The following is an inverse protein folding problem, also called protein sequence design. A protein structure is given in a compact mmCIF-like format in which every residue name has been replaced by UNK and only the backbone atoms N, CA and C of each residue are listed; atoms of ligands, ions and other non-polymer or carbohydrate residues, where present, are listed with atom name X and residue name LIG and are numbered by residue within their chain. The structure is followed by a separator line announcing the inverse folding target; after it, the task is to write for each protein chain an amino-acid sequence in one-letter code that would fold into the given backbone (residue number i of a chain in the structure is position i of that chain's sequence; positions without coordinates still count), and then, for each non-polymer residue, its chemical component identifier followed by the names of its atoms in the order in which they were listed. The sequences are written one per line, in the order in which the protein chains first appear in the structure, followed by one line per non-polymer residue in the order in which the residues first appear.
data_IF_446542819469
#
_entry.id   IF_446542819469
#
_cell.length_a   1.000
_cell.length_b   1.000
_cell.length_c   1.000
_cell.angle_alpha   90.00
_cell.angle_beta   90.00
_cell.angle_gamma   90.00
#
_symmetry.space_group_name_H-M   'P 1'
#
loop_
_entity.id
_entity.type
_entity.pdbx_description
1 polymer ?
#
# COMPACT_ATOMS: atom_id res chain seq x y z
N UNK A 1 26.69 11.77 4.74
CA UNK A 1 27.14 10.63 5.37
C UNK A 1 25.63 10.77 6.49
N UNK A 2 24.85 9.60 6.87
CA UNK A 2 24.10 9.25 7.59
C UNK A 2 24.51 9.63 9.05
N UNK A 3 24.06 10.43 10.17
CA UNK A 3 24.73 10.18 11.49
C UNK A 3 23.66 9.66 12.35
N UNK A 4 22.51 8.70 11.59
CA UNK A 4 21.80 8.05 12.50
C UNK A 4 21.39 7.05 11.32
N UNK A 5 21.09 5.64 11.63
CA UNK A 5 20.25 4.82 10.84
C UNK A 5 19.02 4.05 11.63
N UNK A 6 18.17 3.96 11.00
CA UNK A 6 16.50 3.01 12.01
C UNK A 6 16.63 1.94 11.10
N UNK A 7 17.09 0.45 11.66
CA UNK A 7 16.53 -0.71 10.94
C UNK A 7 16.63 -2.06 11.65
N UNK A 8 16.03 -3.05 11.39
CA UNK A 8 15.91 -4.26 12.03
C UNK A 8 17.34 -4.55 12.34
N UNK A 9 17.31 -5.22 13.54
CA UNK A 9 19.12 -5.71 14.42
C UNK A 9 19.24 -6.56 13.72
N UNK A 10 19.31 -7.46 12.43
CA UNK A 10 19.86 -7.75 11.62
C UNK A 10 20.85 -7.44 10.43
N UNK A 11 20.50 -6.46 10.33
CA UNK A 11 21.19 -5.45 9.70
C UNK A 11 22.37 -4.46 9.94
N UNK A 12 22.04 -4.15 11.51
CA UNK A 12 23.09 -3.37 12.04
C UNK A 12 24.47 -3.57 12.08
N UNK A 13 24.70 -4.80 11.88
CA UNK A 13 26.27 -5.05 11.19
C UNK A 13 26.89 -3.90 10.24
N UNK A 14 26.17 -3.76 9.19
CA UNK A 14 26.56 -3.14 8.11
C UNK A 14 26.50 -1.68 7.88
N UNK A 15 26.59 -0.65 8.98
CA UNK A 15 26.47 0.21 8.98
C UNK A 15 27.46 0.83 10.22
N UNK A 16 28.02 2.31 10.09
CA UNK A 16 29.46 2.55 10.87
C UNK A 16 28.72 3.80 11.45
N UNK A 17 27.33 4.13 11.40
CA UNK A 17 26.31 5.45 11.81
C UNK A 17 26.05 5.10 13.58
N UNK A 18 25.44 5.78 14.25
CA UNK A 18 24.70 5.29 15.05
C UNK A 18 23.62 4.43 14.79
N UNK A 19 23.23 3.60 15.20
CA UNK A 19 21.99 2.97 14.77
C UNK A 19 20.78 2.61 15.69
N UNK A 20 19.66 2.75 15.72
CA UNK A 20 18.33 2.54 16.21
C UNK A 20 17.74 1.28 15.98
N UNK A 21 17.72 0.24 16.88
CA UNK A 21 16.58 -1.05 16.18
C UNK A 21 15.39 -0.34 16.09
N UNK A 22 15.05 -1.11 15.07
CA UNK A 22 13.36 -0.79 14.97
C UNK A 22 12.34 -1.72 16.08
N UNK A 23 12.34 -2.70 16.78
CA UNK A 23 11.87 -3.66 17.14
C UNK A 23 11.66 -3.55 18.31
N UNK A 24 12.34 -2.62 19.32
CA UNK A 24 12.60 -1.79 20.26
C UNK A 24 12.59 -0.21 20.63
N UNK A 25 13.40 0.56 19.55
CA UNK A 25 13.48 1.54 19.41
C UNK A 25 15.02 1.80 20.43
N UNK A 26 15.52 1.07 20.58
CA UNK A 26 16.48 1.36 21.57
C UNK A 26 18.37 1.41 20.39
N UNK A 27 18.98 1.94 21.24
CA UNK A 27 20.05 2.14 20.45
C UNK A 27 21.35 0.48 20.74
N UNK A 28 21.92 0.76 19.98
CA UNK A 28 22.48 -0.50 20.04
C UNK A 28 23.67 -0.47 20.94
N UNK A 29 23.96 0.69 21.58
CA UNK A 29 25.45 0.73 22.26
C UNK A 29 24.49 0.80 23.80
N UNK A 30 23.28 0.86 24.01
CA UNK A 30 22.41 0.80 25.09
C UNK A 30 22.12 2.95 25.71
N UNK A 31 22.78 3.54 25.07
CA UNK A 31 23.26 4.81 25.51
C UNK A 31 21.97 5.85 25.58
N UNK A 32 21.02 5.30 24.73
CA UNK A 32 19.86 6.47 24.30
C UNK A 32 18.65 5.40 23.79
N UNK A 33 17.75 5.30 24.79
CA UNK A 33 16.06 4.77 24.42
C UNK A 33 15.74 6.10 24.19
N UNK A 34 14.56 6.18 22.99
CA UNK A 34 13.74 7.09 22.42
C UNK A 34 12.38 7.22 23.30
N UNK A 35 11.99 7.88 24.49
CA UNK A 35 11.18 8.33 25.21
C UNK A 35 10.04 8.55 24.79
N UNK A 36 9.20 7.84 24.27
CA UNK A 36 8.10 8.66 23.88
C UNK A 36 7.38 9.46 24.40
N UNK A 37 7.71 9.86 25.95
CA UNK A 37 7.44 10.78 26.62
C UNK A 37 8.26 12.49 26.23
N UNK A 38 9.06 12.23 25.23
CA UNK A 38 10.02 13.24 24.99
C UNK A 38 9.10 14.07 24.12
N UNK A 39 8.09 12.84 23.48
CA UNK A 39 7.41 13.89 22.37
C UNK A 39 5.93 14.19 23.13
N UNK A 40 5.33 13.92 23.84
CA UNK A 40 3.88 14.10 24.76
C UNK A 40 3.92 15.43 24.57
N UNK A 41 4.58 16.48 24.87
CA UNK A 41 4.52 17.81 24.80
C UNK A 41 5.04 18.48 24.29
N UNK A 42 5.36 18.33 23.07
CA UNK A 42 6.10 18.88 21.77
C UNK A 42 4.61 20.11 21.10
N UNK A 43 5.03 21.09 20.99
CA UNK A 43 4.09 22.26 20.89
C UNK A 43 4.33 22.35 19.12
N UNK A 44 3.41 22.92 18.57
CA UNK A 44 2.97 22.82 16.92
C UNK A 44 4.71 24.24 16.45
N UNK A 45 4.91 24.83 17.55
CA UNK A 45 6.23 25.52 17.02
C UNK A 45 7.21 25.25 17.47
N UNK A 46 7.55 23.89 18.07
CA UNK A 46 8.70 23.06 18.21
C UNK A 46 9.24 22.27 16.64
N UNK A 47 7.96 21.95 15.87
CA UNK A 47 8.08 21.71 14.44
C UNK A 47 9.04 22.74 13.42
N UNK A 48 10.15 22.51 13.22
CA UNK A 48 10.47 22.99 11.94
C UNK A 48 9.85 22.60 10.87
N UNK A 49 9.08 23.41 10.19
CA UNK A 49 8.77 22.73 8.96
C UNK A 49 9.71 23.34 7.76
N UNK A 50 10.06 22.33 6.72
CA UNK A 50 11.06 23.08 5.40
C UNK A 50 10.57 23.51 4.17
N UNK A 51 9.49 24.46 4.95
CA UNK A 51 8.42 25.23 3.60
C UNK A 51 9.50 25.81 2.84
N UNK A 52 10.64 26.33 2.77
CA UNK A 52 11.49 26.95 2.05
C UNK A 52 12.29 27.10 1.29
N UNK A 53 12.57 25.15 1.30
CA UNK A 53 13.45 25.18 0.60
C UNK A 53 12.72 23.46 -0.56
N UNK A 54 11.81 23.66 -1.40
CA UNK A 54 10.97 22.90 -2.00
C UNK A 54 11.52 21.80 -2.71
N UNK A 55 13.36 22.13 -3.19
CA UNK A 55 14.05 21.40 -3.94
C UNK A 55 14.71 20.61 -3.45
N UNK A 56 15.23 21.00 -1.82
CA UNK A 56 16.11 19.86 -1.20
C UNK A 56 15.49 18.84 -1.34
N UNK A 57 16.65 17.90 -1.47
CA UNK A 57 16.31 16.15 -1.29
C UNK A 57 15.58 15.80 0.01
N UNK A 58 14.58 15.13 -0.45
CA UNK A 58 14.09 14.82 0.67
C UNK A 58 14.15 13.17 0.93
N UNK A 59 14.23 12.47 -0.06
CA UNK A 59 14.33 10.96 -0.10
C UNK A 59 15.41 10.70 -1.32
N UNK A 60 16.16 9.31 -1.10
CA UNK A 60 17.11 8.61 -2.19
C UNK A 60 15.82 7.10 -2.07
N UNK A 61 15.35 6.85 -3.35
CA UNK A 61 14.89 5.69 -3.53
C UNK A 61 15.74 4.96 -4.69
N UNK A 62 15.89 3.41 -4.09
CA UNK A 62 17.01 2.54 -5.42
C UNK A 62 15.95 1.82 -6.55
N UNK A 63 15.99 1.79 -7.57
CA UNK A 63 15.41 0.81 -8.17
C UNK A 63 16.09 0.27 -8.84
N UNK A 64 15.94 -1.23 -8.44
CA UNK A 64 16.55 -2.09 -10.05
C UNK A 64 16.90 -1.72 -11.34
N UNK A 65 18.66 -1.34 -11.71
CA UNK A 65 18.64 -0.78 -13.03
C UNK A 65 18.50 -1.82 -13.85
N UNK A 66 18.37 -1.76 -14.89
CA UNK A 66 18.20 -2.74 -16.75
C UNK A 66 19.49 -3.01 -16.87
N UNK A 67 20.78 -2.43 -16.28
CA UNK A 67 22.02 -2.53 -16.25
C UNK A 67 22.57 -3.61 -15.20
N UNK A 68 22.19 -3.94 -14.36
CA UNK A 68 22.48 -5.37 -12.94
C UNK A 68 22.91 -4.14 -11.79
N UNK A 69 22.82 -2.38 -11.97
CA UNK A 69 23.44 -1.91 -10.83
C UNK A 69 22.09 -1.33 -10.35
N UNK A 70 21.94 -1.11 -8.84
CA UNK A 70 20.88 -0.65 -8.73
C UNK A 70 21.47 1.07 -8.17
N UNK A 71 19.55 1.97 -8.62
CA UNK A 71 20.22 3.37 -8.95
C UNK A 71 19.60 3.60 -7.97
N UNK A 72 20.32 5.16 -7.49
CA UNK A 72 20.08 5.80 -6.30
C UNK A 72 18.74 7.41 -6.97
N UNK A 73 17.68 7.19 -7.18
CA UNK A 73 16.58 8.27 -7.61
C UNK A 73 16.87 9.14 -6.45
N UNK A 74 16.68 10.24 -6.53
CA UNK A 74 16.65 11.55 -6.00
C UNK A 74 15.63 12.43 -6.25
N UNK A 75 15.01 12.18 -4.88
CA UNK A 75 13.78 13.01 -5.10
C UNK A 75 13.48 14.28 -3.54
N UNK A 76 13.01 15.41 -4.22
CA UNK A 76 12.89 15.99 -3.66
C UNK A 76 11.65 16.23 -2.78
N UNK A 77 11.76 17.34 -1.79
CA UNK A 77 10.26 17.49 -1.05
C UNK A 77 8.83 18.36 -2.05
N UNK A 78 9.42 18.71 -2.99
CA UNK A 78 8.09 19.18 -3.80
C UNK A 78 7.98 17.85 -5.12
N UNK A 79 8.53 17.04 -5.13
CA UNK A 79 8.06 15.79 -6.18
C UNK A 79 7.26 15.47 -4.72
N UNK A 80 7.35 14.83 -4.11
CA UNK A 80 6.83 14.15 -3.13
C UNK A 80 5.71 14.68 -2.36
N UNK A 81 5.20 16.08 -2.45
CA UNK A 81 4.35 17.05 -2.03
C UNK A 81 3.42 17.04 -2.94
N UNK A 82 3.91 16.99 -4.40
CA UNK A 82 3.10 17.00 -5.84
C UNK A 82 2.05 15.35 -5.82
N UNK A 83 2.84 14.47 -5.46
CA UNK A 83 2.15 13.43 -5.62
C UNK A 83 0.68 13.48 -4.40
N UNK A 84 1.25 13.31 -2.94
CA UNK A 84 0.29 13.70 -2.23
C UNK A 84 -0.79 15.09 -2.28
N UNK A 85 -0.55 16.15 -2.67
CA UNK A 85 -2.12 16.52 -3.58
C UNK A 85 -2.45 15.77 -4.49
N UNK A 86 -1.88 15.80 -5.22
CA UNK A 86 -2.62 14.44 -6.36
C UNK A 86 -3.89 13.52 -6.00
N UNK A 87 -2.98 12.78 -4.77
CA UNK A 87 -3.91 11.98 -4.19
C UNK A 87 -4.83 12.75 -3.40
N UNK A 88 -5.17 13.69 -3.26
CA UNK A 88 -5.93 14.39 -2.13
C UNK A 88 -6.80 14.87 -3.09
N UNK A 89 -6.54 15.28 -4.43
CA UNK A 89 -7.57 15.62 -5.45
C UNK A 89 -8.30 14.66 -6.17
N UNK A 90 -7.52 13.40 -5.76
CA UNK A 90 -8.43 12.29 -6.95
C UNK A 90 -8.94 11.64 -5.89
N UNK A 91 -8.44 10.83 -4.64
CA UNK A 91 -8.81 9.80 -3.60
C UNK A 91 -9.56 10.73 -2.61
N UNK A 92 -10.87 10.34 -2.64
CA UNK A 92 -11.96 10.70 -1.30
C UNK A 92 -11.52 10.34 -0.01
N UNK A 93 -10.10 10.78 0.47
CA UNK A 93 -9.63 10.37 1.89
C UNK A 93 -10.35 11.68 2.68
N UNK A 94 -10.48 10.78 4.31
CA UNK A 94 -11.18 11.29 5.31
C UNK A 94 -10.15 11.56 6.39
N UNK A 95 -9.40 12.14 7.35
CA UNK A 95 -9.25 12.07 8.84
C UNK A 95 -10.14 11.15 9.60
N UNK A 96 -9.30 9.76 9.44
CA UNK A 96 -9.80 9.03 10.52
C UNK A 96 -10.22 7.37 9.56
N UNK A 97 -10.41 7.96 8.81
CA UNK A 97 -10.45 6.86 7.55
C UNK A 97 -9.20 5.82 7.69
N UNK A 98 -9.55 4.13 7.98
CA UNK A 98 -8.93 3.06 8.14
C UNK A 98 -8.49 2.92 6.90
N UNK A 99 -6.96 3.10 6.32
CA UNK A 99 -6.33 2.17 5.39
C UNK A 99 -4.85 1.24 5.59
N UNK A 100 -4.83 0.13 4.77
CA UNK A 100 -3.90 -1.32 5.40
C UNK A 100 -2.53 -1.56 4.41
N UNK A 101 -1.52 -0.32 4.39
CA UNK A 101 -0.67 -0.86 3.91
C UNK A 101 0.17 -2.37 4.03
N UNK A 102 -0.06 -2.61 2.79
CA UNK A 102 0.52 -3.64 2.02
C UNK A 102 1.63 -4.11 1.14
N UNK A 103 1.77 -2.95 0.72
CA UNK A 103 3.14 -2.84 -0.10
C UNK A 103 4.27 -2.29 0.62
N UNK A 104 5.70 -3.07 -0.17
CA UNK A 104 6.91 -2.53 0.29
C UNK A 104 7.33 -1.21 0.23
N UNK A 105 7.67 -0.72 1.73
CA UNK A 105 8.16 0.81 1.56
C UNK A 105 8.97 1.41 0.82
N UNK A 106 10.02 0.52 0.72
CA UNK A 106 10.90 0.18 -0.04
C UNK A 106 11.32 0.71 -1.34
N UNK A 107 9.77 0.52 -1.90
CA UNK A 107 9.20 1.11 -3.06
C UNK A 107 8.25 2.08 -3.25
N UNK A 108 8.87 3.19 -4.26
CA UNK A 108 7.71 4.21 -3.89
C UNK A 108 6.80 4.55 -4.21
N UNK A 109 6.15 3.55 -4.82
CA UNK A 109 4.59 3.41 -4.61
C UNK A 109 4.09 2.96 -3.69
N UNK A 110 4.67 2.10 -2.77
CA UNK A 110 3.96 1.70 -1.44
C UNK A 110 4.11 3.08 -0.43
N UNK A 111 5.49 3.32 -0.42
CA UNK A 111 5.77 4.84 0.16
C UNK A 111 4.62 5.94 0.08
N UNK A 112 4.85 5.92 -1.23
CA UNK A 112 3.91 7.58 -1.45
C UNK A 112 2.16 7.17 -1.41
N UNK A 113 2.09 6.33 -1.80
CA UNK A 113 0.17 5.92 -1.80
C UNK A 113 -0.14 5.14 -0.65
N UNK A 114 0.85 4.03 -0.53
CA UNK A 114 -0.12 2.77 0.76
C UNK A 114 0.48 3.14 2.06
N UNK A 115 0.90 4.86 2.36
CA UNK A 115 1.09 5.56 3.75
C UNK A 115 1.18 6.82 3.65
N UNK A 116 2.36 7.64 2.54
CA UNK A 116 2.82 9.01 2.94
C UNK A 116 1.56 9.98 2.92
N UNK A 117 0.24 9.54 1.48
CA UNK A 117 -0.64 9.95 0.95
C UNK A 117 -1.63 9.90 2.40
N UNK A 118 -2.12 9.24 2.68
CA UNK A 118 -2.92 8.55 3.69
C UNK A 118 -2.56 9.49 4.65
N UNK A 119 -1.36 8.93 5.32
CA UNK A 119 -0.76 9.51 6.86
C UNK A 119 -0.87 11.07 7.07
N UNK A 120 -0.88 11.77 5.45
CA UNK A 120 -0.63 13.53 5.48
C UNK A 120 -1.82 14.02 5.73
N UNK A 121 -3.20 12.86 4.84
CA UNK A 121 -4.77 13.27 5.39
C UNK A 121 -4.83 13.00 6.75
N UNK A 122 -4.58 12.62 7.37
CA UNK A 122 -4.88 11.94 8.98
C UNK A 122 -5.79 10.74 9.01
N UNK A 123 -5.26 9.95 8.39
CA UNK A 123 -5.77 8.36 8.32
C UNK A 123 -4.82 7.30 9.27
N UNK A 124 -5.39 6.80 10.00
CA UNK A 124 -4.58 5.26 10.72
C UNK A 124 -4.21 4.41 9.50
N UNK A 125 -3.24 4.67 9.54
CA UNK A 125 -2.26 3.75 8.61
C UNK A 125 -1.96 2.43 9.26
N UNK A 126 -2.75 1.16 9.21
CA UNK A 126 -2.19 -0.14 9.33
C UNK A 126 -1.53 -0.74 8.70
N UNK A 127 -0.27 -1.24 9.54
CA UNK A 127 0.96 -2.05 8.46
C UNK A 127 0.78 -3.72 8.46
N UNK A 128 0.73 -4.42 7.87
CA UNK A 128 0.68 -5.52 7.83
C UNK A 128 2.22 -5.79 8.36
N UNK A 129 2.09 -6.84 9.50
CA UNK A 129 3.49 -7.27 10.52
C UNK A 129 3.98 -8.73 10.15
N UNK A 130 3.03 -9.41 9.50
CA UNK A 130 3.34 -10.68 8.79
C UNK A 130 3.94 -10.89 7.63
N UNK A 131 4.92 -11.50 7.12
CA UNK A 131 4.63 -11.76 5.71
C UNK A 131 3.50 -12.21 4.54
N UNK A 132 3.42 -11.12 3.64
CA UNK A 132 2.29 -11.12 2.70
C UNK A 132 2.12 -12.54 2.39
N UNK A 133 1.05 -13.25 2.63
CA UNK A 133 0.58 -13.95 1.73
C UNK A 133 -1.15 -13.58 1.62
N UNK A 134 -2.06 -14.86 1.02
CA UNK A 134 -3.10 -14.28 0.26
C UNK A 134 -4.27 -14.55 1.47
N UNK A 135 -3.68 -15.60 2.54
CA UNK A 135 -4.85 -15.84 3.44
C UNK A 135 -4.46 -14.77 4.68
N UNK A 136 -3.38 -13.79 4.77
CA UNK A 136 -3.02 -12.88 5.95
C UNK A 136 -3.66 -11.13 4.98
N UNK A 137 -3.09 -11.44 3.83
CA UNK A 137 -3.87 -10.30 3.59
C UNK A 137 -5.28 -10.03 3.43
N UNK A 138 -5.98 -11.19 3.27
CA UNK A 138 -7.24 -11.18 2.97
C UNK A 138 -8.19 -11.30 4.73
N UNK A 139 -7.30 -11.71 5.78
CA UNK A 139 -7.87 -11.61 6.97
C UNK A 139 -7.26 -10.18 7.48
N UNK A 140 -6.36 -9.47 7.06
CA UNK A 140 -6.34 -7.99 7.22
C UNK A 140 -6.80 -7.16 7.31
N UNK A 141 -7.55 -7.47 5.64
CA UNK A 141 -8.41 -6.21 4.89
C UNK A 141 -9.63 -6.61 5.84
N UNK A 142 -9.98 -8.09 6.38
CA UNK A 142 -11.36 -8.10 6.50
C UNK A 142 -11.65 -7.64 8.32
N UNK A 143 -10.55 -7.66 8.76
CA UNK A 143 -10.45 -6.91 9.84
C UNK A 143 -10.09 -5.25 10.21
N UNK A 144 -9.74 -4.75 9.20
CA UNK A 144 -9.15 -3.10 8.97
C UNK A 144 -10.30 -2.77 8.34
N UNK A 145 -10.79 -3.47 7.24
CA UNK A 145 -12.08 -2.63 6.48
C UNK A 145 -11.41 -1.46 5.62
N UNK A 146 -10.27 -1.50 5.10
CA UNK A 146 -9.69 -0.33 4.40
C UNK A 146 -11.04 0.71 3.55
N UNK A 147 -10.75 1.73 3.74
CA UNK A 147 -11.57 2.59 2.53
C UNK A 147 -11.26 2.79 1.14
N UNK A 148 -9.67 2.38 1.08
CA UNK A 148 -9.58 2.40 -0.09
C UNK A 148 -8.47 1.11 0.08
N UNK A 149 -8.36 0.15 -1.47
CA UNK A 149 -7.53 -1.10 -1.85
C UNK A 149 -6.49 -0.33 -2.49
N UNK A 150 -4.94 -0.51 -2.38
CA UNK A 150 -3.99 -0.21 -2.92
C UNK A 150 -3.55 -1.63 -2.88
N UNK A 151 -2.90 -2.25 -4.40
CA UNK A 151 -2.37 -3.66 -4.48
C UNK A 151 -1.57 -3.51 -5.91
N UNK A 152 -0.87 -4.52 -5.60
CA UNK A 152 0.06 -5.06 -7.22
C UNK A 152 -1.07 -5.93 -7.42
N UNK A 153 -1.07 -5.96 -8.95
CA UNK A 153 -2.01 -6.71 -9.69
C UNK A 153 -1.64 -8.30 -9.33
N UNK A 154 -0.37 -9.01 -8.85
CA UNK A 154 -0.33 -10.57 -8.34
C UNK A 154 -1.55 -11.04 -7.51
N UNK A 155 -1.82 -9.83 -6.80
CA UNK A 155 -2.68 -10.03 -5.40
C UNK A 155 -3.67 -10.35 -5.77
N UNK A 156 -4.56 -9.66 -6.26
CA UNK A 156 -5.91 -9.62 -7.16
C UNK A 156 -5.74 -11.06 -8.14
N UNK A 157 -5.05 -11.08 -8.94
CA UNK A 157 -4.73 -12.20 -9.70
C UNK A 157 -5.09 -13.54 -9.52
N UNK A 158 -4.01 -13.82 -8.70
CA UNK A 158 -4.09 -14.51 -7.24
C UNK A 158 -5.34 -15.09 -6.74
N UNK A 159 -6.26 -14.32 -6.36
CA UNK A 159 -7.80 -13.88 -6.18
C UNK A 159 -8.56 -14.50 -6.96
N UNK A 160 -8.80 -13.97 -8.21
CA UNK A 160 -9.26 -14.10 -8.74
C UNK A 160 -9.15 -16.09 -9.65
N UNK A 161 -7.74 -15.86 -9.98
CA UNK A 161 -8.03 -17.15 -10.59
C UNK A 161 -7.70 -18.24 -9.74
N UNK A 162 -7.47 -18.47 -8.80
CA UNK A 162 -7.33 -19.15 -7.29
C UNK A 162 -8.76 -19.44 -7.18
N UNK A 163 -9.90 -18.30 -6.45
CA UNK A 163 -11.03 -18.54 -5.72
C UNK A 163 -12.08 -18.24 -6.95
N UNK A 164 -11.84 -17.30 -7.77
CA UNK A 164 -13.34 -16.81 -8.86
C UNK A 164 -13.80 -18.19 -9.81
N UNK A 165 -12.76 -18.11 -10.63
CA UNK A 165 -12.63 -19.08 -12.10
C UNK A 165 -12.82 -20.36 -11.90
N UNK A 166 -12.06 -21.21 -11.12
CA UNK A 166 -12.88 -22.51 -10.89
C UNK A 166 -14.37 -22.57 -10.40
N UNK A 167 -15.08 -21.74 -10.03
CA UNK A 167 -16.11 -21.76 -9.52
C UNK A 167 -16.71 -21.26 -10.38
N UNK A 168 -16.50 -20.32 -11.85
CA UNK A 168 -17.45 -19.89 -13.04
C UNK A 168 -16.98 -21.65 -13.72
N UNK A 169 -16.12 -22.19 -13.45
CA UNK A 169 -15.94 -23.16 -14.88
C UNK A 169 -16.82 -24.60 -14.59
N UNK A 170 -17.50 -24.37 -13.28
CA UNK A 170 -18.43 -25.84 -12.41
C UNK A 170 -19.52 -25.39 -13.94
N UNK A 171 -20.66 -26.81 -14.23
CA UNK A 171 -21.70 -26.78 -15.03
C UNK A 171 -22.55 -26.06 -14.46
N UNK A 172 -22.55 -26.43 -13.34
CA UNK A 172 -23.81 -25.32 -12.92
C UNK A 172 -24.21 -23.76 -13.05
N UNK A 173 -22.98 -23.47 -12.78
CA UNK A 173 -22.78 -21.87 -13.31
C UNK A 173 -22.54 -21.66 -14.31
N UNK A 174 -21.92 -22.48 -15.50
CA UNK A 174 -21.56 -22.17 -16.39
C UNK A 174 -22.94 -22.62 -17.52
N UNK A 175 -24.25 -23.31 -17.07
CA UNK A 175 -25.42 -23.32 -17.46
C UNK A 175 -26.34 -21.71 -17.14
N UNK A 176 -26.09 -21.13 -15.96
CA UNK A 176 -26.44 -20.20 -15.30
C UNK A 176 -26.41 -18.84 -16.18
N UNK A 177 -24.93 -19.01 -16.61
CA UNK A 177 -24.37 -17.68 -17.05
C UNK A 177 -24.80 -17.74 -19.01
N UNK A 178 -25.33 -18.57 -19.36
CA UNK A 178 -26.54 -18.60 -20.69
C UNK A 178 -27.84 -17.64 -20.59
N UNK A 179 -28.39 -17.80 -19.41
CA UNK A 179 -29.70 -16.94 -19.20
C UNK A 179 -29.45 -15.41 -18.71
N UNK A 180 -29.70 -14.68 -19.65
CA UNK A 180 -29.46 -13.25 -18.88
C UNK A 180 -29.43 -12.64 -17.73
N UNK A 181 -30.85 -13.00 -17.13
CA UNK A 181 -31.00 -12.93 -16.14
C UNK A 181 -30.32 -13.74 -14.94
N UNK A 182 -30.28 -14.67 -14.92
CA UNK A 182 -29.57 -15.42 -13.99
C UNK A 182 -27.94 -15.37 -14.30
N UNK A 183 -27.29 -14.85 -15.45
CA UNK A 183 -25.73 -14.32 -15.37
C UNK A 183 -25.36 -12.88 -14.34
N UNK A 184 -26.39 -11.86 -14.54
CA UNK A 184 -26.19 -10.62 -13.68
C UNK A 184 -26.28 -11.05 -12.15
N UNK A 185 -27.37 -12.19 -11.84
CA UNK A 185 -27.41 -12.50 -10.00
C UNK A 185 -26.19 -13.10 -10.04
N UNK A 186 -25.78 -13.95 -11.21
CA UNK A 186 -23.81 -14.63 -10.89
C UNK A 186 -23.22 -13.75 -10.92
N UNK A 187 -22.84 -12.71 -11.32
CA UNK A 187 -21.64 -11.69 -11.39
C UNK A 187 -21.99 -11.22 -10.54
N UNK A 188 -23.41 -10.66 -9.66
CA UNK A 188 -23.21 -9.77 -8.81
C UNK A 188 -22.87 -10.39 -7.17
N UNK A 189 -23.17 -11.61 -7.54
CA UNK A 189 -22.76 -12.31 -6.12
C UNK A 189 -21.15 -12.77 -6.01
N UNK A 190 -20.73 -12.98 -7.13
CA UNK A 190 -19.08 -12.99 -7.43
C UNK A 190 -18.60 -11.66 -7.19
N UNK A 191 -18.91 -10.32 -7.56
CA UNK A 191 -18.47 -9.35 -7.08
C UNK A 191 -18.59 -9.02 -5.90
N UNK A 192 -19.89 -9.11 -5.20
CA UNK A 192 -20.05 -9.11 -3.70
C UNK A 192 -19.27 -9.98 -2.52
N UNK A 193 -18.73 -11.20 -3.36
CA UNK A 193 -17.88 -12.14 -2.71
C UNK A 193 -16.09 -11.56 -2.99
N UNK A 194 -15.92 -11.05 -4.00
CA UNK A 194 -14.81 -10.34 -3.91
C UNK A 194 -14.44 -9.36 -3.63
N UNK A 195 -15.53 -8.06 -3.49
CA UNK A 195 -15.71 -7.09 -2.83
C UNK A 195 -15.55 -7.44 -1.15
N UNK A 196 -15.77 -8.34 -0.41
CA UNK A 196 -15.98 -8.74 1.17
C UNK A 196 -14.60 -9.62 1.16
N UNK A 197 -14.11 -10.29 0.56
CA UNK A 197 -12.63 -10.63 0.95
C UNK A 197 -11.66 -9.44 0.79
N UNK A 198 -11.94 -8.17 0.17
CA UNK A 198 -11.08 -6.86 0.40
C UNK A 198 -11.56 -6.20 1.39
N UNK A 199 -12.40 -7.03 2.45
CA UNK A 199 -12.49 -5.66 3.35
C UNK A 199 -14.14 -5.12 3.62
N UNK A 200 -14.30 -5.26 2.03
CA UNK A 200 -16.30 -4.83 1.83
C UNK A 200 -16.60 -3.98 2.28
N UNK A 201 -15.42 -2.13 2.56
CA UNK A 201 -15.85 -0.69 2.84
C UNK A 201 -15.19 -0.28 1.76
N UNK A 202 -14.61 -0.54 0.72
CA UNK A 202 -13.68 0.42 -0.45
C UNK A 202 -14.55 0.80 -0.94
N UNK A 203 -14.28 2.24 -1.53
CA UNK A 203 -14.75 2.47 -2.67
C UNK A 203 -14.15 2.46 -4.15
N UNK A 204 -13.00 2.07 -3.86
CA UNK A 204 -12.17 2.05 -5.20
C UNK A 204 -10.90 1.02 -4.69
N UNK A 205 -10.27 0.49 -5.71
CA UNK A 205 -9.54 0.14 -5.66
C UNK A 205 -8.55 -0.34 -6.68
N UNK A 206 -7.06 0.41 -6.49
CA UNK A 206 -6.38 0.76 -7.07
C UNK A 206 -5.17 -0.45 -7.24
N UNK A 207 -4.94 -0.80 -8.67
CA UNK A 207 -3.79 -1.65 -8.89
C UNK A 207 -2.73 -1.10 -9.63
N UNK A 208 -1.52 -1.11 -8.69
CA UNK A 208 -0.09 -0.49 -9.91
C UNK A 208 0.88 -1.31 -9.48
N UNK A 209 2.63 -0.72 -10.17
CA UNK A 209 3.62 -1.58 -9.75
C UNK A 209 4.06 -2.38 -10.67
N UNK A 210 2.97 -3.04 -11.57
CA UNK A 210 3.24 -4.03 -12.65
C UNK A 210 2.14 -3.94 -13.79
N UNK A 211 2.30 -4.92 -14.63
CA UNK A 211 1.35 -4.85 -15.63
C UNK A 211 0.24 -5.98 -15.40
N UNK A 212 -1.01 -5.70 -15.65
CA UNK A 212 -2.18 -6.46 -15.20
C UNK A 212 -2.56 -7.38 -16.28
N UNK A 213 -3.02 -8.46 -15.88
CA UNK A 213 -3.25 -9.72 -16.74
C UNK A 213 -4.85 -9.48 -17.00
N UNK A 214 -4.77 -9.24 -18.58
CA UNK A 214 -6.14 -8.76 -19.38
C UNK A 214 -6.96 -9.59 -19.16
N UNK A 215 -6.71 -10.84 -18.85
CA UNK A 215 -8.15 -11.50 -18.55
C UNK A 215 -8.93 -11.23 -17.62
N UNK A 216 -7.91 -11.33 -16.43
CA UNK A 216 -8.85 -10.75 -15.05
C UNK A 216 -9.25 -9.13 -15.42
N UNK A 217 -8.17 -8.74 -15.91
CA UNK A 217 -8.87 -7.15 -16.00
C UNK A 217 -10.20 -7.13 -16.84
N UNK A 218 -10.29 -7.79 -18.23
CA UNK A 218 -11.51 -8.01 -18.33
C UNK A 218 -13.00 -8.27 -17.57
N UNK A 219 -12.21 -9.19 -16.99
CA UNK A 219 -13.47 -10.01 -15.92
C UNK A 219 -14.02 -9.09 -15.09
N UNK A 220 -13.12 -8.40 -14.09
CA UNK A 220 -13.31 -7.49 -13.15
C UNK A 220 -14.43 -6.06 -13.89
N UNK A 221 -13.96 -5.64 -14.97
CA UNK A 221 -14.98 -4.79 -15.78
C UNK A 221 -16.18 -5.73 -16.10
N UNK A 222 -16.59 -6.90 -16.68
CA UNK A 222 -17.45 -7.53 -16.84
C UNK A 222 -18.44 -7.95 -15.60
N UNK A 223 -17.82 -7.82 -14.75
CA UNK A 223 -18.56 -7.88 -13.30
C UNK A 223 -18.85 -6.63 -12.41
N UNK A 224 -18.38 -5.42 -13.16
CA UNK A 224 -18.46 -4.20 -12.68
C UNK A 224 -17.77 -4.10 -11.37
N UNK A 225 -16.84 -4.39 -11.13
CA UNK A 225 -15.94 -4.28 -10.01
C UNK A 225 -15.15 -3.26 -9.75
N UNK A 226 -15.44 -2.50 -8.81
CA UNK A 226 -14.55 -0.88 -8.47
C UNK A 226 -13.12 -1.20 -8.40
N UNK A 227 -12.21 -0.87 -9.61
CA UNK A 227 -10.92 -0.39 -9.66
C UNK A 227 -10.36 0.30 -10.58
N UNK A 228 -9.16 0.85 -10.18
CA UNK A 228 -8.70 1.50 -11.42
C UNK A 228 -6.87 1.33 -11.71
N UNK A 229 -6.63 1.08 -12.63
CA UNK A 229 -5.62 0.76 -13.19
C UNK A 229 -4.12 1.85 -13.05
N UNK A 230 -3.48 2.21 -12.13
CA UNK A 230 -2.50 3.34 -12.03
C UNK A 230 -1.13 2.95 -12.70
N UNK A 231 -0.54 3.72 -13.63
CA UNK A 231 0.66 3.52 -14.04
C UNK A 231 1.44 4.35 -13.80
N UNK A 232 2.41 4.18 -13.47
CA UNK A 232 3.55 5.35 -12.98
C UNK A 232 5.00 4.74 -13.03
N UNK A 233 5.98 5.67 -13.41
CA UNK A 233 7.59 5.09 -13.34
C UNK A 233 8.04 5.60 -11.60
#
# INVERSE_FOLDING_TARGET
ESKLMICGEKYTAHFKCRVLRNEDYKMLDGSMAIDMNDFVNLQPSDVRYFRDKPEQLALISYTSGSTGHSKGVMLTFRSMWSNIIFADEVIDFKAGDNTLAILPMAHMYGFAFDFMCEFCVGCPVHFLTKTPSPNIIINAFSEIKPIIVIVVPLILEKIVQKQIFPVLRTPSIRAMLKVPLLKNVVYRKIRNKLYSSLGGNFYECIIGGAAFNKEVEKFLKTINFPYTVGYGM
#
